data_IF_312742985514
#
_entry.id   IF_312742985514
#
_cell.length_a   1.000
_cell.length_b   1.000
_cell.length_c   1.000
_cell.angle_alpha   90.00
_cell.angle_beta   90.00
_cell.angle_gamma   90.00
#
_symmetry.space_group_name_H-M   'P 1'
#
loop_
_entity.id
_entity.type
_entity.pdbx_description
1 polymer ?
#
# COMPACT_ATOMS: atom_id res chain seq x y z
N UNK A 1 4.19 -2.62 -19.40
CA UNK A 1 5.35 -2.09 -18.83
C UNK A 1 6.18 -3.08 -18.02
N UNK A 2 7.00 -3.50 -17.96
CA UNK A 2 8.23 -4.58 -17.81
C UNK A 2 8.56 -4.35 -15.93
N UNK A 3 8.05 -5.15 -15.31
CA UNK A 3 8.54 -5.67 -14.32
C UNK A 3 9.83 -5.57 -13.67
N UNK A 4 10.50 -5.92 -14.61
CA UNK A 4 12.23 -6.21 -14.50
C UNK A 4 13.00 -4.76 -14.46
N UNK A 5 12.46 -3.47 -15.21
CA UNK A 5 13.02 -2.51 -15.71
C UNK A 5 12.42 -1.73 -14.19
N UNK A 6 11.11 -1.87 -13.61
CA UNK A 6 10.81 -1.56 -12.70
C UNK A 6 11.50 -1.52 -11.27
N UNK A 7 11.70 -2.78 -11.10
CA UNK A 7 12.14 -3.24 -10.54
C UNK A 7 13.83 -2.62 -9.97
N UNK A 8 14.56 -2.49 -11.43
CA UNK A 8 15.86 -1.50 -11.49
C UNK A 8 16.01 -0.88 -11.25
N UNK A 9 15.00 0.22 -11.29
CA UNK A 9 14.78 1.78 -11.25
C UNK A 9 14.28 1.49 -9.60
N UNK A 10 13.75 1.10 -8.60
CA UNK A 10 13.63 0.88 -7.63
C UNK A 10 14.66 0.45 -6.63
N UNK A 11 16.05 -0.57 -7.42
CA UNK A 11 16.66 -0.93 -6.29
C UNK A 11 17.88 0.31 -6.32
N UNK A 12 17.75 1.37 -7.38
CA UNK A 12 18.76 2.55 -7.73
C UNK A 12 18.67 3.78 -6.93
N UNK A 13 19.84 4.62 -7.04
CA UNK A 13 19.77 5.41 -6.12
C UNK A 13 19.11 6.66 -6.50
N UNK A 14 18.56 6.53 -7.74
CA UNK A 14 18.40 7.93 -8.66
C UNK A 14 16.77 8.04 -7.74
N UNK A 15 16.81 9.16 -6.56
CA UNK A 15 15.45 9.43 -5.90
C UNK A 15 14.19 9.92 -7.26
N UNK A 16 14.82 10.67 -8.10
CA UNK A 16 14.00 11.68 -9.23
C UNK A 16 13.49 10.43 -9.57
N UNK A 17 14.10 9.46 -10.13
CA UNK A 17 13.66 8.11 -11.03
C UNK A 17 12.61 7.30 -10.75
N UNK A 18 12.88 7.38 -9.23
CA UNK A 18 11.66 6.25 -8.34
C UNK A 18 10.70 7.23 -8.43
N UNK A 19 10.59 8.38 -8.11
CA UNK A 19 9.34 9.65 -7.95
C UNK A 19 8.86 9.12 -8.96
N UNK A 20 9.20 9.87 -9.98
CA UNK A 20 8.87 9.21 -11.26
C UNK A 20 8.18 7.97 -12.16
N UNK A 21 8.60 7.01 -11.68
CA UNK A 21 8.45 6.13 -11.47
C UNK A 21 7.07 5.77 -11.11
N UNK A 22 6.82 5.53 -9.66
CA UNK A 22 6.10 5.17 -9.02
C UNK A 22 5.09 6.36 -9.12
N UNK A 23 4.77 7.36 -9.75
CA UNK A 23 4.07 8.82 -9.94
C UNK A 23 3.34 7.91 -11.12
N UNK A 24 4.14 7.59 -11.92
CA UNK A 24 3.32 6.58 -13.26
C UNK A 24 2.25 5.37 -12.87
N UNK A 25 3.28 4.85 -12.37
CA UNK A 25 2.42 3.18 -11.75
C UNK A 25 1.12 3.93 -10.87
N UNK A 26 1.28 4.79 -10.09
CA UNK A 26 0.00 5.25 -9.51
C UNK A 26 -1.40 5.47 -10.14
N UNK A 27 -0.52 6.91 -11.30
CA UNK A 27 -1.92 6.74 -12.84
C UNK A 27 -2.02 5.37 -12.96
N UNK A 28 -1.39 4.96 -13.75
CA UNK A 28 -1.85 3.32 -14.24
C UNK A 28 -2.66 2.57 -13.49
N UNK A 29 -2.87 2.68 -12.04
CA UNK A 29 -3.51 1.59 -11.21
C UNK A 29 -5.16 2.69 -10.85
N UNK A 30 -5.07 3.82 -11.03
CA UNK A 30 -6.32 4.66 -11.31
C UNK A 30 -7.21 3.93 -12.54
N UNK A 31 -6.75 4.33 -13.73
CA UNK A 31 -7.19 4.12 -14.95
C UNK A 31 -7.99 3.29 -14.73
N UNK A 32 -8.77 3.25 -15.85
CA UNK A 32 -10.14 1.94 -16.30
C UNK A 32 -9.06 0.91 -16.87
N UNK A 33 -8.15 0.61 -16.85
CA UNK A 33 -7.18 -0.57 -17.53
C UNK A 33 -7.58 -1.57 -15.88
N UNK A 34 -8.53 -2.36 -16.26
CA UNK A 34 -8.59 -4.09 -14.89
C UNK A 34 -7.61 -4.64 -15.32
N UNK A 35 -7.04 -5.19 -16.90
CA UNK A 35 -5.99 -5.72 -16.98
C UNK A 35 -4.30 -5.52 -17.14
N UNK A 36 -4.10 -5.12 -16.05
CA UNK A 36 -3.21 -4.54 -16.11
C UNK A 36 -2.01 -5.54 -15.85
N UNK A 37 -0.86 -5.95 -17.24
CA UNK A 37 0.10 -7.38 -17.43
C UNK A 37 0.62 -7.29 -16.05
N UNK A 38 1.14 -8.58 -15.59
CA UNK A 38 1.62 -8.94 -14.43
C UNK A 38 1.88 -8.41 -13.31
N UNK A 39 0.17 -7.49 -13.38
CA UNK A 39 -0.02 -6.88 -12.02
C UNK A 39 -0.05 -6.98 -10.75
N UNK A 40 0.69 -8.43 -10.23
CA UNK A 40 0.42 -8.86 -9.13
C UNK A 40 1.84 -9.43 -8.90
N UNK A 41 2.50 -9.62 -9.48
CA UNK A 41 4.07 -9.28 -9.86
C UNK A 41 4.68 -7.92 -9.22
N UNK A 42 3.72 -6.98 -9.97
CA UNK A 42 4.58 -5.63 -10.00
C UNK A 42 4.36 -5.00 -8.26
N UNK A 43 2.79 -5.10 -7.78
CA UNK A 43 2.36 -5.10 -6.38
C UNK A 43 3.27 -5.38 -5.66
N UNK A 44 3.73 -6.74 -5.59
CA UNK A 44 4.46 -7.53 -4.86
C UNK A 44 6.18 -6.91 -4.49
N UNK A 45 6.60 -6.59 -5.71
CA UNK A 45 7.87 -5.50 -6.12
C UNK A 45 7.87 -4.51 -5.85
N UNK A 46 6.48 -3.92 -5.79
CA UNK A 46 6.50 -2.33 -5.35
C UNK A 46 6.50 -2.32 -4.05
N UNK A 47 5.76 -3.41 -3.14
CA UNK A 47 5.59 -3.47 -1.49
C UNK A 47 6.94 -3.88 -0.97
N UNK A 48 7.68 -4.67 -1.42
CA UNK A 48 8.67 -5.20 -0.81
C UNK A 48 9.91 -4.11 -0.95
N UNK A 49 10.05 -3.47 -2.38
CA UNK A 49 10.48 -2.02 -1.94
C UNK A 49 10.19 -0.58 -1.44
N UNK A 50 8.80 -0.55 -1.04
CA UNK A 50 8.48 0.38 -0.65
C UNK A 50 8.92 -0.16 1.19
N UNK A 51 8.74 -0.95 1.92
CA UNK A 51 9.46 -1.59 3.10
C UNK A 51 10.76 -1.11 3.39
N UNK A 52 11.12 -0.98 2.36
CA UNK A 52 12.98 -1.06 2.85
C UNK A 52 13.43 -0.06 2.22
N UNK A 53 12.45 1.22 1.45
CA UNK A 53 13.10 2.66 1.24
C UNK A 53 13.20 3.41 1.97
N UNK A 54 14.30 4.26 2.36
CA UNK A 54 14.86 4.85 3.34
C UNK A 54 14.39 6.29 3.22
N UNK A 55 14.07 6.94 1.86
CA UNK A 55 14.01 8.24 1.65
C UNK A 55 12.44 7.85 1.98
N UNK A 56 12.13 8.82 2.72
CA UNK A 56 10.48 9.38 3.17
C UNK A 56 9.83 9.92 1.95
N UNK A 57 10.21 10.84 1.70
CA UNK A 57 9.41 11.39 -0.15
C UNK A 57 8.77 10.42 -0.98
N UNK A 58 10.19 9.13 -1.68
CA UNK A 58 10.09 8.45 -2.12
C UNK A 58 9.13 6.79 -1.75
N UNK A 59 9.08 6.79 -0.54
CA UNK A 59 8.25 5.44 0.10
C UNK A 59 6.77 5.99 0.79
N UNK A 60 6.78 7.80 0.71
CA UNK A 60 5.28 7.92 0.88
C UNK A 60 4.41 8.18 -0.54
N UNK A 61 5.47 8.00 -1.32
CA UNK A 61 5.01 7.66 -2.82
C UNK A 61 4.92 6.25 -3.25
N UNK A 62 5.36 5.60 -2.77
CA UNK A 62 5.28 3.96 -3.14
C UNK A 62 4.15 3.51 -2.58
N UNK A 63 4.07 4.26 -0.99
CA UNK A 63 2.32 3.67 -0.33
C UNK A 63 1.14 4.35 -0.87
N UNK A 64 1.55 5.34 -1.33
CA UNK A 64 0.16 6.32 -2.31
C UNK A 64 -0.12 5.34 -3.07
N UNK A 65 1.27 5.08 -4.19
CA UNK A 65 0.32 4.21 -5.28
C UNK A 65 0.04 2.86 -5.28
N UNK A 66 0.75 2.24 -4.12
CA UNK A 66 -0.22 1.17 -3.79
C UNK A 66 -1.67 1.15 -2.86
N UNK A 67 -1.75 2.39 -1.97
CA UNK A 67 -3.33 2.16 -1.76
C UNK A 67 -4.18 2.70 -3.00
N UNK A 68 -3.76 3.29 -4.34
CA UNK A 68 -4.37 3.19 -5.28
C UNK A 68 -5.13 2.36 -5.97
N UNK A 69 -3.96 1.20 -6.07
CA UNK A 69 -3.88 -0.26 -6.64
C UNK A 69 -4.93 -1.10 -5.89
N UNK A 70 -4.75 -0.99 -4.36
CA UNK A 70 -6.13 -1.21 -3.58
C UNK A 70 -7.46 -0.89 -3.89
N UNK A 71 -7.38 0.72 -4.11
CA UNK A 71 -8.77 1.10 -4.10
C UNK A 71 -9.44 1.05 -5.74
N UNK A 72 -8.46 1.18 -6.57
CA UNK A 72 -8.84 0.64 -8.14
C UNK A 72 -9.39 -0.61 -8.49
N UNK A 73 -7.68 -1.71 -8.39
CA UNK A 73 -7.92 -2.60 -8.96
C UNK A 73 -7.87 -3.87 -8.10
N UNK A 74 -7.81 -5.27 -8.56
CA UNK A 74 -8.81 -6.18 -7.92
C UNK A 74 -7.47 -6.47 -7.44
N UNK A 75 -7.01 -6.74 -5.99
CA UNK A 75 -6.06 -7.03 -5.52
C UNK A 75 -6.02 -8.34 -4.15
N UNK A 76 -7.47 -9.32 -4.35
CA UNK A 76 -7.73 -10.27 -4.00
C UNK A 76 -6.32 -11.44 -3.74
N UNK A 77 -5.76 -11.74 -4.70
CA UNK A 77 -4.54 -12.52 -4.58
C UNK A 77 -3.68 -12.10 -4.06
N UNK A 78 -2.95 -10.52 -3.84
CA UNK A 78 -2.42 -9.92 -2.96
C UNK A 78 -1.82 -10.63 -1.56
N UNK A 79 -1.23 -10.96 -1.24
CA UNK A 79 -0.23 -11.04 0.57
C UNK A 79 -0.19 -10.05 1.23
N UNK A 80 -1.12 -8.78 2.32
CA UNK A 80 -0.67 -7.81 2.68
C UNK A 80 0.45 -8.46 3.95
N UNK A 81 0.34 -9.69 4.57
CA UNK A 81 1.12 -10.08 5.48
C UNK A 81 2.49 -9.26 5.99
N UNK A 82 3.27 -8.75 4.95
CA UNK A 82 4.94 -8.37 4.90
C UNK A 82 4.56 -7.13 5.79
N UNK A 83 3.05 -6.22 4.82
CA UNK A 83 2.79 -4.80 5.14
C UNK A 83 2.51 -4.57 6.54
N UNK A 84 1.85 -5.48 7.36
CA UNK A 84 1.43 -6.19 8.64
C UNK A 84 2.45 -6.00 9.70
N UNK A 85 3.19 -6.71 9.33
CA UNK A 85 4.20 -7.12 10.28
C UNK A 85 5.54 -5.60 10.28
N UNK A 86 5.14 -4.60 9.52
CA UNK A 86 6.21 -4.03 9.02
C UNK A 86 5.72 -2.45 9.98
N UNK A 87 4.01 -2.60 10.25
CA UNK A 87 3.48 -1.65 10.56
C UNK A 87 3.99 -0.35 11.77
N UNK A 88 4.75 -1.19 12.72
CA UNK A 88 5.12 -0.43 14.10
C UNK A 88 6.29 0.25 13.57
N UNK A 89 7.10 0.09 12.39
CA UNK A 89 8.18 0.27 12.50
C UNK A 89 7.69 1.86 11.24
N UNK A 90 6.92 1.62 10.39
CA UNK A 90 6.18 2.91 9.95
C UNK A 90 6.41 4.10 9.95
N UNK A 91 6.56 5.51 9.49
CA UNK A 91 6.45 6.85 9.44
C UNK A 91 5.19 6.76 10.23
N UNK A 92 4.34 8.17 10.24
CA UNK A 92 2.83 8.44 10.68
C UNK A 92 2.19 8.25 9.19
N UNK A 93 2.92 8.97 8.71
CA UNK A 93 2.25 9.00 6.76
C UNK A 93 1.63 7.81 6.24
N UNK A 94 2.83 6.68 6.74
CA UNK A 94 3.06 5.61 5.85
C UNK A 94 2.08 4.68 6.46
N UNK A 95 1.93 4.93 8.18
CA UNK A 95 1.34 3.90 8.97
C UNK A 95 -0.31 4.37 8.63
N UNK A 96 -0.72 5.34 8.48
CA UNK A 96 -1.64 5.56 8.21
C UNK A 96 -2.06 5.34 6.72
N UNK A 97 -1.74 5.36 5.48
CA UNK A 97 -1.77 4.71 4.73
C UNK A 97 -1.90 3.25 4.56
N UNK A 98 -0.95 2.35 5.13
CA UNK A 98 -1.12 1.16 5.54
C UNK A 98 -2.09 0.37 6.20
N UNK A 99 -2.40 1.21 7.10
CA UNK A 99 -4.39 0.79 7.75
C UNK A 99 -5.05 0.78 7.15
N UNK A 100 -5.16 1.70 6.06
CA UNK A 100 -6.23 2.56 5.10
C UNK A 100 -6.08 0.60 3.99
N UNK A 101 -5.00 0.40 3.80
CA UNK A 101 -4.98 -0.92 2.63
C UNK A 101 -5.41 -1.62 3.68
N UNK A 102 -5.06 -1.97 4.22
CA UNK A 102 -5.53 -3.41 5.29
C UNK A 102 -6.83 -3.14 5.54
N UNK A 103 -7.59 -2.16 5.75
CA UNK A 103 -9.10 -2.01 5.73
C UNK A 103 -9.83 -2.49 4.38
N UNK A 104 -9.13 -1.85 3.46
CA UNK A 104 -9.51 -1.91 1.97
C UNK A 104 -9.55 -3.54 1.17
N UNK A 105 -8.64 -4.24 2.15
CA UNK A 105 -8.41 -5.81 1.54
C UNK A 105 -9.54 -6.42 1.84
N UNK A 106 -10.39 -6.12 3.34
CA UNK A 106 -11.79 -6.81 3.66
C UNK A 106 -11.21 -8.22 4.53
N UNK A 107 -10.14 -8.63 4.41
CA UNK A 107 -9.41 -9.78 4.57
C UNK A 107 -9.79 -9.69 6.26
N UNK A 108 -10.14 -10.51 6.85
CA UNK A 108 -10.79 -10.62 8.42
C UNK A 108 -9.24 -10.92 9.20
N UNK A 109 -8.09 -11.41 8.92
CA UNK A 109 -7.24 -11.81 9.40
C UNK A 109 -6.12 -10.44 9.94
N UNK A 110 -6.73 -9.17 9.24
CA UNK A 110 -6.30 -8.43 9.79
C UNK A 110 -6.84 -7.41 10.68
N UNK A 111 -8.23 -8.04 11.12
CA UNK A 111 -9.04 -7.44 11.87
C UNK A 111 -8.49 -6.95 13.05
N UNK A 112 -7.39 -7.75 13.86
CA UNK A 112 -7.18 -7.73 15.18
C UNK A 112 -5.98 -6.89 15.31
N UNK A 113 -5.10 -6.78 14.62
CA UNK A 113 -4.07 -5.81 13.98
C UNK A 113 -4.78 -4.40 13.92
N UNK A 114 -5.91 -4.24 13.22
CA UNK A 114 -6.40 -2.76 12.85
C UNK A 114 -7.14 -2.36 14.27
N UNK A 115 -7.71 -3.08 14.89
CA UNK A 115 -8.22 -3.39 16.43
C UNK A 115 -7.61 -2.36 17.20
N UNK A 116 -5.82 -3.23 16.95
CA UNK A 116 -5.12 -2.39 18.00
C UNK A 116 -4.67 -0.64 17.80
N UNK A 117 -4.64 -0.63 16.64
CA UNK A 117 -4.50 0.86 16.09
C UNK A 117 -5.50 1.78 16.88
N UNK A 118 -6.82 1.09 16.74
CA UNK A 118 -7.83 2.10 17.53
C UNK A 118 -7.48 2.81 18.75
N UNK A 119 -6.44 1.76 19.26
CA UNK A 119 -6.00 2.58 20.72
C UNK A 119 -5.04 3.67 20.66
N UNK A 120 -4.45 3.80 19.48
CA UNK A 120 -3.47 4.35 18.98
C UNK A 120 -3.37 5.88 19.60
N UNK A 121 -2.33 6.58 20.21
CA UNK A 121 -2.38 8.00 20.45
C UNK A 121 -1.98 8.42 19.88
N UNK A 122 -1.79 8.74 18.69
CA UNK A 122 -2.24 9.54 17.45
C UNK A 122 -2.96 9.56 17.15
N UNK A 123 -4.03 10.65 17.01
CA UNK A 123 -5.39 11.02 16.33
C UNK A 123 -5.74 10.50 14.99
N UNK A 124 -4.71 11.12 14.11
CA UNK A 124 -4.95 10.85 12.74
C UNK A 124 -5.00 9.15 12.59
N UNK A 125 -3.68 8.54 13.42
CA UNK A 125 -3.47 7.14 13.49
C UNK A 125 -5.51 6.32 13.54
N UNK A 126 -5.53 6.82 15.09
CA UNK A 126 -6.61 6.10 15.69
C UNK A 126 -8.04 6.37 14.48
N UNK A 127 -8.29 7.55 14.01
CA UNK A 127 -9.03 8.05 12.97
C UNK A 127 -9.39 6.84 12.05
N UNK A 128 -8.10 6.65 11.14
CA UNK A 128 -7.85 5.79 10.17
C UNK A 128 -8.23 4.53 10.69
N UNK A 129 -8.04 3.85 11.72
CA UNK A 129 -7.97 2.49 12.17
C UNK A 129 -9.85 2.06 12.55
N UNK A 130 -10.53 3.37 12.90
CA UNK A 130 -11.83 2.82 13.13
C UNK A 130 -12.53 3.34 11.54
N UNK A 131 -12.17 4.33 10.42
CA UNK A 131 -12.35 4.00 9.40
C UNK A 131 -12.18 2.39 8.82
N UNK A 132 -10.69 1.75 8.83
CA UNK A 132 -10.59 0.59 8.15
C UNK A 132 -11.81 -0.52 8.80
N UNK A 133 -12.10 -0.03 10.10
CA UNK A 133 -12.95 -1.39 10.83
C UNK A 133 -14.20 -1.44 10.23
N UNK A 134 -14.70 0.01 9.95
CA UNK A 134 -15.80 0.53 9.41
C UNK A 134 -16.08 -0.39 8.38
N UNK A 135 -14.80 -0.20 7.47
CA UNK A 135 -14.51 -0.62 5.89
C UNK A 135 -14.70 -2.39 5.79
N UNK A 136 -13.97 -2.39 7.10
CA UNK A 136 -13.92 -4.40 7.35
C UNK A 136 -15.44 -4.94 7.64
N UNK A 137 -16.27 -3.91 8.36
CA UNK A 137 -17.69 -4.38 8.32
C UNK A 137 -18.54 -4.03 7.95
N UNK A 138 -18.50 -3.73 6.36
CA UNK A 138 -19.23 -3.35 4.90
C UNK A 138 -19.70 -4.68 4.26
N UNK A 139 -20.60 -5.01 4.34
CA UNK A 139 -20.93 -6.30 3.04
C UNK A 139 -20.79 -6.15 2.25
N UNK A 140 -20.02 -7.42 1.39
CA UNK A 140 -19.74 -7.28 0.45
C UNK A 140 -20.22 -9.00 -0.48
N UNK A 141 -21.78 -8.57 -0.80
CA UNK A 141 -22.32 -9.27 -1.31
C UNK A 141 -22.41 -9.32 -2.92
#
# INVERSE_FOLDING_TARGET
MDVREIEQILKGKDEQEKIETVSHLSDVFESYNKNIENFEELIEVLLNYALEEQNLEVKEEMFDALANAVTYQNTEDINWDSLERHLSQLSLPCLITAINILGLTHDQKYLPTIKTYTEHENGAVKGEAYLALKEMQQNRS
#
